data_IF_950849908570
#
_entry.id   IF_950849908570
#
_cell.length_a   1.000
_cell.length_b   1.000
_cell.length_c   1.000
_cell.angle_alpha   90.00
_cell.angle_beta   90.00
_cell.angle_gamma   90.00
#
_symmetry.space_group_name_H-M   'P 1'
#
loop_
_entity.id
_entity.type
_entity.pdbx_description
1 polymer ?
#
# COMPACT_ATOMS: atom_id res chain seq x y z
N UNK A 1 7.70 10.65 20.62
CA UNK A 1 8.81 9.23 20.54
C UNK A 1 9.21 9.06 19.11
N UNK A 2 10.42 9.13 18.85
CA UNK A 2 11.02 8.87 17.21
C UNK A 2 11.07 7.73 17.18
N UNK A 3 10.08 7.59 15.86
CA UNK A 3 10.12 6.64 14.70
C UNK A 3 11.07 6.45 14.15
N UNK A 4 12.33 5.60 14.22
CA UNK A 4 13.21 5.28 13.96
C UNK A 4 13.29 4.64 12.08
N UNK A 5 14.04 5.24 11.43
CA UNK A 5 13.57 4.05 10.12
C UNK A 5 14.69 2.86 10.00
N UNK A 6 13.66 2.29 10.16
CA UNK A 6 14.34 0.68 10.43
C UNK A 6 13.93 -0.18 8.97
N UNK A 7 15.34 0.38 8.25
CA UNK A 7 15.14 -0.06 6.68
C UNK A 7 15.47 -1.44 6.82
N UNK A 8 14.34 -2.33 6.25
CA UNK A 8 14.14 -3.78 6.59
C UNK A 8 14.48 -4.52 5.11
N UNK A 9 15.19 -4.85 5.11
CA UNK A 9 15.26 -5.61 3.89
C UNK A 9 14.29 -6.22 3.34
N UNK A 10 13.98 -6.13 1.68
CA UNK A 10 12.63 -6.43 1.48
C UNK A 10 12.58 -7.99 1.50
N UNK A 11 11.20 -8.62 1.70
CA UNK A 11 11.15 -10.26 1.24
C UNK A 11 11.73 -10.35 -0.21
N UNK A 12 12.21 -11.41 -0.40
CA UNK A 12 12.72 -11.15 -1.73
C UNK A 12 11.73 -11.50 -2.75
N UNK A 13 11.67 -10.19 -4.02
CA UNK A 13 10.41 -11.14 -4.96
C UNK A 13 9.24 -9.78 -4.59
N UNK A 14 9.03 -8.86 -4.22
CA UNK A 14 8.16 -7.51 -3.95
C UNK A 14 8.63 -6.63 -3.44
N UNK A 15 8.55 -5.63 -4.45
CA UNK A 15 8.74 -4.06 -4.40
C UNK A 15 7.49 -3.55 -3.43
N UNK A 16 8.67 -2.41 -2.66
CA UNK A 16 8.50 -1.81 -1.35
C UNK A 16 8.61 -0.37 -1.73
N UNK A 17 7.50 0.21 -1.33
CA UNK A 17 7.30 2.29 -1.77
C UNK A 17 7.91 2.38 -0.41
N UNK A 18 8.24 3.59 -0.05
CA UNK A 18 8.58 4.46 0.80
C UNK A 18 6.83 5.12 0.99
N UNK A 19 6.49 5.45 2.39
CA UNK A 19 5.44 6.39 2.29
C UNK A 19 5.15 7.46 1.24
N UNK A 20 5.83 8.33 1.17
CA UNK A 20 5.98 9.51 0.36
C UNK A 20 5.52 9.25 -0.76
N UNK A 21 6.40 8.47 -1.55
CA UNK A 21 5.79 7.47 -2.77
C UNK A 21 4.55 7.12 -3.04
N UNK A 22 3.64 6.57 -1.78
CA UNK A 22 2.66 6.08 -2.11
C UNK A 22 1.60 6.87 -1.21
N UNK A 23 2.01 8.08 -0.81
CA UNK A 23 0.98 9.69 -0.63
C UNK A 23 0.92 9.87 -1.86
N UNK A 24 1.82 10.15 -2.21
CA UNK A 24 1.77 11.28 -3.71
C UNK A 24 1.23 10.70 -4.48
N UNK A 25 1.36 9.33 -4.96
CA UNK A 25 0.84 8.43 -6.17
C UNK A 25 -1.06 8.02 -5.80
N UNK A 26 -1.16 8.06 -4.58
CA UNK A 26 -2.42 8.09 -3.83
C UNK A 26 -3.83 8.99 -4.07
N UNK A 27 -1.94 10.36 -4.00
CA UNK A 27 -3.26 11.55 -3.95
C UNK A 27 -3.52 11.96 -5.65
N UNK A 28 -2.82 11.21 -6.41
CA UNK A 28 -3.07 11.71 -8.05
C UNK A 28 -4.18 10.50 -7.82
N UNK A 29 -4.57 9.41 -7.32
CA UNK A 29 -5.72 8.54 -7.65
C UNK A 29 -7.03 9.11 -6.70
N UNK A 30 -7.16 10.08 -6.03
CA UNK A 30 -7.97 10.97 -5.21
C UNK A 30 -7.82 12.42 -6.14
N UNK A 31 -7.41 12.31 -7.05
CA UNK A 31 -7.65 13.66 -7.70
C UNK A 31 -7.27 15.16 -6.48
N UNK A 32 -6.28 15.12 -6.07
CA UNK A 32 -5.97 15.86 -4.98
C UNK A 32 -6.45 15.73 -3.85
N UNK A 33 -7.08 15.06 -3.31
CA UNK A 33 -7.92 14.53 -1.71
C UNK A 33 -6.44 14.35 -1.24
N UNK A 34 -5.80 15.12 -0.44
CA UNK A 34 -4.45 14.29 0.76
C UNK A 34 -5.44 13.82 1.71
N UNK A 35 -6.63 13.70 2.21
CA UNK A 35 -6.78 13.22 3.89
C UNK A 35 -7.09 11.87 2.85
N UNK A 36 -8.17 11.67 1.68
CA UNK A 36 -8.14 10.33 1.29
C UNK A 36 -7.13 9.67 0.78
N UNK A 37 -5.99 10.12 0.47
CA UNK A 37 -4.43 9.50 -0.43
C UNK A 37 -3.78 9.49 1.22
N UNK A 38 -3.54 9.74 2.15
CA UNK A 38 -3.01 9.61 3.97
C UNK A 38 -3.54 8.40 3.98
N UNK A 39 -4.96 8.55 4.57
CA UNK A 39 -6.01 7.48 5.09
C UNK A 39 -5.79 6.23 4.04
N UNK A 40 -6.03 6.22 3.11
CA UNK A 40 -5.58 5.22 2.23
C UNK A 40 -4.17 4.09 2.34
N UNK A 41 -3.20 5.05 2.30
CA UNK A 41 -1.73 4.88 2.90
C UNK A 41 -1.58 4.01 4.12
N UNK A 42 -2.62 4.51 4.87
CA UNK A 42 -2.28 4.28 6.40
C UNK A 42 -3.09 3.28 6.98
N UNK A 43 -4.51 2.88 6.44
CA UNK A 43 -5.24 1.98 6.79
C UNK A 43 -5.51 0.59 5.61
N UNK A 44 -5.37 1.10 4.83
CA UNK A 44 -6.00 0.11 3.87
C UNK A 44 -4.71 -0.25 2.89
N UNK A 45 -3.44 0.62 2.34
CA UNK A 45 -2.31 -0.01 1.91
C UNK A 45 -1.94 -1.55 2.51
N UNK A 46 -0.99 -2.56 1.61
CA UNK A 46 -0.86 -3.90 2.25
C UNK A 46 0.61 -3.14 2.82
N UNK A 47 1.09 -3.58 4.32
CA UNK A 47 1.91 -3.65 4.95
C UNK A 47 2.24 -4.28 6.05
N UNK A 48 3.40 -4.90 5.76
CA UNK A 48 4.02 -5.57 7.17
C UNK A 48 3.96 -4.96 8.38
N UNK A 49 4.29 -6.00 9.61
CA UNK A 49 4.86 -5.11 11.27
C UNK A 49 5.47 -4.37 11.20
N UNK A 50 6.48 -3.96 9.86
CA UNK A 50 8.15 -2.68 10.02
C UNK A 50 7.50 -1.72 9.56
N UNK A 51 6.21 -1.61 8.73
CA UNK A 51 5.64 -0.56 7.82
C UNK A 51 6.40 -1.03 6.58
N UNK A 52 6.65 -1.25 6.21
CA UNK A 52 7.20 -1.99 4.61
C UNK A 52 5.71 -1.72 3.83
N UNK A 53 5.48 -0.75 3.06
CA UNK A 53 4.60 -0.74 2.08
C UNK A 53 4.54 -1.35 0.59
N UNK A 54 3.12 -2.38 0.13
CA UNK A 54 3.55 -3.21 -0.78
C UNK A 54 2.97 -3.01 -1.72
N UNK A 55 2.00 -2.04 -1.73
CA UNK A 55 0.79 -1.27 -2.82
C UNK A 55 1.00 0.35 -3.02
N UNK A 56 1.24 1.09 -4.27
CA UNK A 56 1.39 1.84 -4.58
C UNK A 56 0.19 2.56 -4.60
N UNK A 57 -0.54 2.34 -5.28
CA UNK A 57 -2.14 2.88 -5.22
C UNK A 57 -3.15 2.58 -4.79
N UNK A 58 -4.59 2.76 -5.02
CA UNK A 58 -5.61 2.12 -4.76
C UNK A 58 -6.46 0.63 -5.80
N UNK A 59 -5.25 0.97 -6.81
CA UNK A 59 -6.21 0.16 -7.94
C UNK A 59 -4.86 -1.41 -7.40
N UNK A 60 -3.64 -1.10 -7.09
CA UNK A 60 -3.26 -2.70 -6.97
C UNK A 60 -4.01 -3.18 -5.59
N UNK A 61 -4.65 -2.48 -4.60
CA UNK A 61 -5.41 -3.19 -3.51
C UNK A 61 -6.86 -3.90 -4.27
N UNK A 62 -7.72 -2.75 -5.20
CA UNK A 62 -8.13 -3.54 -5.70
C UNK A 62 -8.08 -5.06 -6.90
N UNK A 63 -7.02 -4.60 -7.03
CA UNK A 63 -6.57 -5.99 -8.02
C UNK A 63 -6.44 -6.98 -7.17
N UNK A 64 -5.69 -7.05 -6.09
CA UNK A 64 -5.87 -7.90 -4.57
C UNK A 64 -6.70 -8.13 -4.35
N UNK A 65 -7.67 -7.79 -4.14
CA UNK A 65 -9.07 -8.11 -3.50
C UNK A 65 -9.74 -8.67 -4.45
N UNK A 66 -9.70 -8.26 -5.74
CA UNK A 66 -10.57 -8.80 -7.15
C UNK A 66 -10.41 -10.12 -7.27
N UNK A 67 -8.87 -10.49 -6.86
CA UNK A 67 -8.05 -12.02 -7.43
C UNK A 67 -8.39 -13.00 -6.23
N UNK A 68 -8.68 -12.22 -4.72
CA UNK A 68 -8.94 -13.24 -3.80
C UNK A 68 -10.36 -13.56 -3.86
N UNK A 69 -11.13 -13.11 -4.35
CA UNK A 69 -12.85 -13.14 -4.55
C UNK A 69 -12.64 -14.26 -5.24
N UNK A 70 -12.12 -13.87 -7.08
CA UNK A 70 -11.97 -14.59 -7.75
C UNK A 70 -11.11 -16.03 -7.76
N UNK A 71 -10.55 -16.02 -6.60
CA UNK A 71 -9.53 -17.64 -5.96
C UNK A 71 -11.31 -18.31 -5.14
N UNK A 72 -11.66 -17.86 -4.53
CA UNK A 72 -12.78 -18.39 -3.88
C UNK A 72 -13.69 -19.16 -4.56
N UNK A 73 -14.37 -18.05 -5.84
CA UNK A 73 -15.51 -18.13 -6.82
C UNK A 73 -15.25 -19.43 -7.68
N UNK A 74 -13.60 -19.91 -8.00
CA UNK A 74 -13.16 -21.36 -8.72
C UNK A 74 -12.66 -22.49 -8.19
N UNK A 75 -13.42 -22.23 -6.54
CA UNK A 75 -13.02 -23.87 -5.75
C UNK A 75 -14.74 -24.40 -5.56
#
# INVERSE_FOLDING_TARGET
MAINEVSVAAPAGKKIYTQEEAVNASLEYFKGDDLAARVWVNKYALKDSYGNIFELTPDDMHRRLAKEIARIEKQ
#
